data_IF_380511524408
#
_entry.id   IF_380511524408
#
_cell.length_a   1.000
_cell.length_b   1.000
_cell.length_c   1.000
_cell.angle_alpha   90.00
_cell.angle_beta   90.00
_cell.angle_gamma   90.00
#
_symmetry.space_group_name_H-M   'P 1'
#
loop_
_entity.id
_entity.type
_entity.pdbx_description
1 polymer ?
#
# COMPACT_ATOMS: atom_id res chain seq x y z
N UNK A 1 -1.91 32.26 14.46
CA UNK A 1 -0.43 31.11 14.45
C UNK A 1 -0.02 32.15 13.79
N UNK A 2 1.27 33.11 14.39
CA UNK A 2 1.71 33.85 13.58
C UNK A 2 3.21 33.34 13.20
N UNK A 3 4.22 33.49 12.41
CA UNK A 3 4.99 32.99 11.83
C UNK A 3 6.29 32.34 12.91
N UNK A 4 6.43 33.12 14.06
CA UNK A 4 7.47 32.86 15.04
C UNK A 4 6.77 31.55 15.95
N UNK A 5 5.01 31.55 15.66
CA UNK A 5 4.45 30.47 16.51
C UNK A 5 4.70 29.39 15.39
N UNK A 6 4.86 29.20 13.98
CA UNK A 6 5.12 28.19 13.25
C UNK A 6 6.23 27.73 14.04
N UNK A 7 7.50 28.37 13.64
CA UNK A 7 9.04 28.23 13.50
C UNK A 7 9.69 27.27 15.03
N UNK A 8 8.64 28.22 15.99
CA UNK A 8 8.73 27.43 17.06
C UNK A 8 8.01 25.88 17.07
N UNK A 9 7.17 25.60 16.46
CA UNK A 9 6.61 24.79 16.27
C UNK A 9 7.00 23.89 16.09
N UNK A 10 7.84 24.18 14.91
CA UNK A 10 8.39 23.22 13.73
C UNK A 10 10.19 22.60 14.27
N UNK A 11 10.59 23.54 15.12
CA UNK A 11 11.55 23.16 15.82
C UNK A 11 11.12 22.23 17.12
N UNK A 12 10.11 22.30 18.03
CA UNK A 12 9.70 21.08 18.99
C UNK A 12 9.61 19.82 17.87
N UNK A 13 8.94 20.08 16.57
CA UNK A 13 9.10 18.57 15.81
C UNK A 13 9.91 17.92 15.23
N UNK A 14 11.06 18.55 15.12
CA UNK A 14 12.51 18.10 15.06
C UNK A 14 13.05 17.71 16.15
N UNK A 15 12.70 18.07 17.49
CA UNK A 15 13.35 17.76 18.59
C UNK A 15 12.82 16.49 19.08
N UNK A 16 11.37 16.20 18.62
CA UNK A 16 10.93 15.32 18.92
C UNK A 16 11.14 13.99 17.81
N UNK A 17 11.95 14.37 17.07
CA UNK A 17 12.38 13.14 16.16
C UNK A 17 11.18 13.06 14.86
N UNK A 18 10.22 14.28 14.45
CA UNK A 18 9.50 14.51 13.48
C UNK A 18 10.18 15.19 12.64
N UNK A 19 10.35 14.77 11.02
CA UNK A 19 10.58 15.20 9.74
C UNK A 19 9.80 16.21 9.64
N UNK A 20 7.70 16.06 8.86
CA UNK A 20 7.40 16.83 8.61
C UNK A 20 6.88 17.36 9.92
N UNK A 21 6.58 18.62 10.31
CA UNK A 21 5.55 19.43 11.45
C UNK A 21 4.09 19.06 11.80
N UNK A 22 3.99 18.16 10.89
CA UNK A 22 2.28 17.80 9.86
C UNK A 22 2.41 16.91 10.67
N UNK A 23 3.14 15.76 10.65
CA UNK A 23 3.42 14.48 11.62
C UNK A 23 3.16 14.91 13.06
N UNK A 24 4.37 15.30 13.54
CA UNK A 24 4.14 16.18 14.50
C UNK A 24 2.55 16.51 15.35
N UNK A 25 2.00 17.09 14.48
CA UNK A 25 0.68 17.74 14.80
C UNK A 25 -0.31 16.59 14.86
N UNK A 26 -0.47 15.57 13.80
CA UNK A 26 -0.95 15.23 14.29
C UNK A 26 -1.04 14.16 15.07
N UNK A 27 -0.11 13.95 15.39
CA UNK A 27 0.64 12.83 16.82
C UNK A 27 -0.05 13.48 17.81
N UNK A 28 0.30 15.09 18.13
CA UNK A 28 0.26 15.48 18.93
C UNK A 28 -1.66 15.90 19.25
N UNK A 29 -2.50 15.74 18.17
CA UNK A 29 -4.02 15.63 18.43
C UNK A 29 -4.48 14.67 18.43
N UNK A 30 -4.03 13.75 18.02
CA UNK A 30 -4.77 12.07 17.96
C UNK A 30 -3.87 11.13 18.78
N UNK A 31 -2.63 11.34 19.49
CA UNK A 31 -1.90 10.20 20.06
C UNK A 31 -1.67 9.14 19.11
N UNK A 32 -1.53 8.30 19.72
CA UNK A 32 -1.37 6.37 19.41
C UNK A 32 -2.63 6.04 18.12
N UNK A 33 -3.49 6.41 18.83
CA UNK A 33 -4.58 6.18 17.82
C UNK A 33 -5.06 6.90 16.76
N UNK A 34 -4.19 8.08 16.15
CA UNK A 34 -4.08 8.58 15.15
C UNK A 34 -2.97 8.14 14.11
N UNK A 35 -2.14 7.24 14.85
CA UNK A 35 -1.08 6.25 14.36
C UNK A 35 -1.66 5.20 13.44
N UNK A 36 -2.52 4.88 14.35
CA UNK A 36 -3.49 2.90 14.18
C UNK A 36 -4.13 3.32 13.15
N UNK A 37 -5.20 4.46 12.95
CA UNK A 37 -5.89 5.10 12.17
C UNK A 37 -4.96 4.84 10.75
N UNK A 38 -4.10 5.70 10.50
CA UNK A 38 -3.49 6.07 9.31
C UNK A 38 -2.68 5.06 8.80
N UNK A 39 -2.00 4.23 9.69
CA UNK A 39 -1.60 2.86 9.27
C UNK A 39 -2.67 1.59 8.57
N UNK A 40 -3.99 1.65 9.68
CA UNK A 40 -5.36 1.23 9.19
C UNK A 40 -6.09 1.11 7.91
N UNK A 41 -5.82 2.42 7.45
CA UNK A 41 -6.41 3.32 6.43
C UNK A 41 -5.52 2.83 5.22
N UNK A 42 -4.09 2.90 5.27
CA UNK A 42 -2.86 2.24 4.37
C UNK A 42 -2.73 1.17 3.99
N UNK A 43 -3.21 0.35 4.67
CA UNK A 43 -3.48 -1.39 4.71
C UNK A 43 -4.74 -1.33 4.30
N UNK A 44 -6.18 -0.91 4.31
CA UNK A 44 -7.14 -0.80 3.71
C UNK A 44 -6.98 -0.76 2.50
N UNK A 45 -6.15 0.45 1.77
CA UNK A 45 -6.13 0.92 0.55
C UNK A 45 -5.43 -0.20 0.02
N UNK A 46 -4.13 -0.86 0.57
CA UNK A 46 -3.21 -1.98 -0.20
C UNK A 46 -4.35 -2.99 -0.20
N UNK A 47 -4.77 -3.63 0.52
CA UNK A 47 -6.21 -4.38 0.62
C UNK A 47 -6.77 -4.68 -0.49
N UNK A 48 -7.32 -3.47 -1.03
CA UNK A 48 -8.59 -2.61 -2.01
C UNK A 48 -7.82 -2.91 -3.08
N UNK A 49 -6.79 -2.58 -3.43
CA UNK A 49 -6.11 -2.42 -4.67
C UNK A 49 -5.60 -4.06 -5.07
N UNK A 50 -5.14 -4.83 -4.04
CA UNK A 50 -4.96 -6.45 -4.30
C UNK A 50 -6.36 -7.16 -4.50
N UNK A 51 -7.10 -6.43 -4.13
CA UNK A 51 -8.57 -7.19 -4.16
C UNK A 51 -8.91 -7.04 -5.73
N UNK A 52 -8.44 -5.83 -6.26
CA UNK A 52 -9.09 -5.43 -7.65
C UNK A 52 -8.11 -6.05 -8.73
N UNK A 53 -6.68 -6.06 -8.16
CA UNK A 53 -5.59 -7.23 -9.39
C UNK A 53 -6.56 -8.60 -9.17
N UNK A 54 -6.47 -8.99 -7.91
CA UNK A 54 -6.95 -10.33 -7.72
C UNK A 54 -8.24 -10.70 -8.79
N UNK A 55 -9.24 -9.71 -8.84
CA UNK A 55 -10.14 -9.89 -9.35
C UNK A 55 -10.10 -10.15 -11.03
N UNK A 56 -9.65 -9.45 -11.52
CA UNK A 56 -9.04 -9.15 -12.47
C UNK A 56 -8.59 -10.29 -13.42
N UNK A 57 -7.20 -11.01 -12.65
CA UNK A 57 -6.61 -12.22 -12.95
C UNK A 57 -7.75 -13.02 -12.68
N UNK A 58 -8.40 -13.18 -12.07
CA UNK A 58 -9.50 -14.33 -12.06
C UNK A 58 -10.34 -14.26 -13.03
N UNK A 59 -10.26 -13.20 -13.61
CA UNK A 59 -11.87 -13.20 -15.21
C UNK A 59 -11.04 -13.05 -16.05
N UNK A 60 -9.20 -12.58 -16.18
CA UNK A 60 -8.86 -13.74 -17.63
C UNK A 60 -8.88 -15.24 -17.32
N UNK A 61 -8.04 -15.73 -15.83
CA UNK A 61 -8.25 -17.35 -15.93
C UNK A 61 -9.45 -17.98 -16.02
N UNK A 62 -10.48 -17.24 -15.92
CA UNK A 62 -12.15 -17.42 -16.33
C UNK A 62 -11.57 -17.61 -18.04
N UNK A 63 -12.02 -16.44 -18.69
CA UNK A 63 -11.71 -16.34 -20.34
C UNK A 63 -10.82 -17.26 -20.54
N UNK A 64 -9.94 -17.26 -19.99
CA UNK A 64 -8.40 -18.78 -20.42
C UNK A 64 -9.27 -20.09 -20.90
N UNK A 65 -9.89 -20.41 -19.27
CA UNK A 65 -10.75 -21.38 -19.29
C UNK A 65 -11.92 -21.76 -20.12
N UNK A 66 -12.98 -20.82 -20.79
CA UNK A 66 -13.90 -20.94 -21.29
C UNK A 66 -13.49 -20.81 -22.62
N UNK A 67 -12.43 -20.79 -22.81
CA UNK A 67 -11.92 -20.56 -24.27
C UNK A 67 -11.98 -19.20 -25.35
N UNK A 68 -12.50 -18.13 -24.59
CA UNK A 68 -12.72 -16.78 -24.61
C UNK A 68 -11.68 -16.09 -25.11
N UNK A 69 -10.73 -16.32 -25.07
CA UNK A 69 -9.47 -16.14 -25.25
C UNK A 69 -8.60 -17.68 -25.87
N UNK A 70 -8.51 -16.64 -27.01
CA UNK A 70 -7.89 -18.45 -28.04
C UNK A 70 -6.66 -18.39 -28.46
N UNK A 71 -6.06 -17.21 -28.42
CA UNK A 71 -4.51 -16.62 -28.54
C UNK A 71 -3.82 -16.15 -27.36
N UNK A 72 -2.94 -16.53 -26.96
CA UNK A 72 -1.82 -15.80 -25.75
C UNK A 72 -0.61 -15.91 -26.64
N UNK A 73 0.07 -14.46 -27.09
CA UNK A 73 1.60 -14.67 -27.54
C UNK A 73 2.37 -15.20 -26.52
N UNK A 74 3.54 -15.32 -27.14
CA UNK A 74 4.60 -15.33 -26.02
C UNK A 74 4.88 -14.16 -25.20
N UNK A 75 4.45 -12.96 -25.49
CA UNK A 75 4.49 -11.64 -24.48
C UNK A 75 3.42 -11.75 -23.46
N UNK A 76 2.39 -11.90 -23.89
CA UNK A 76 1.15 -12.64 -23.11
C UNK A 76 1.49 -13.41 -21.90
N UNK A 77 2.22 -14.04 -22.29
CA UNK A 77 2.59 -15.60 -21.37
C UNK A 77 3.80 -15.07 -20.46
N UNK A 78 4.47 -14.20 -20.85
CA UNK A 78 6.39 -13.75 -20.84
C UNK A 78 5.40 -13.15 -19.37
N UNK A 79 3.99 -11.53 -19.37
CA UNK A 79 3.93 -10.81 -18.81
C UNK A 79 3.52 -11.91 -17.38
N UNK A 80 2.46 -12.72 -17.88
CA UNK A 80 1.61 -13.71 -17.22
C UNK A 80 2.46 -14.16 -15.98
N UNK A 81 3.43 -14.46 -16.79
CA UNK A 81 4.34 -15.46 -15.71
C UNK A 81 5.52 -13.95 -14.53
N UNK A 82 5.88 -13.05 -15.32
CA UNK A 82 6.54 -12.28 -14.73
C UNK A 82 5.67 -11.06 -13.37
N UNK A 83 4.57 -11.52 -13.44
CA UNK A 83 3.14 -10.73 -12.62
C UNK A 83 2.98 -12.19 -11.47
N UNK A 84 3.00 -13.25 -11.96
CA UNK A 84 2.64 -14.51 -11.08
C UNK A 84 4.05 -14.15 -9.99
N UNK A 85 5.14 -14.26 -10.73
CA UNK A 85 6.53 -14.20 -9.39
C UNK A 85 6.49 -13.02 -8.63
N UNK A 86 6.32 -12.02 -9.02
CA UNK A 86 6.25 -10.48 -8.08
C UNK A 86 5.26 -10.84 -6.91
N UNK A 87 3.79 -11.23 -7.19
CA UNK A 87 2.57 -11.81 -6.60
C UNK A 87 2.87 -13.05 -5.30
N UNK A 88 3.79 -13.82 -6.17
CA UNK A 88 4.62 -14.56 -5.01
C UNK A 88 5.64 -14.21 -4.05
N UNK A 89 6.51 -13.36 -4.48
CA UNK A 89 7.20 -12.26 -3.36
C UNK A 89 6.69 -11.55 -2.86
N UNK A 90 5.65 -11.07 -2.82
CA UNK A 90 4.77 -10.11 -1.93
C UNK A 90 3.84 -11.11 -1.09
N UNK A 91 3.51 -12.15 -1.08
CA UNK A 91 3.02 -13.15 -0.54
C UNK A 91 3.45 -13.42 0.32
N UNK A 92 4.82 -14.26 0.35
CA UNK A 92 6.11 -14.67 0.95
C UNK A 92 6.58 -13.36 1.59
N UNK A 93 7.03 -12.23 1.68
CA UNK A 93 6.78 -10.55 2.37
C UNK A 93 5.62 -10.54 3.83
N UNK A 94 4.55 -10.70 3.18
CA UNK A 94 3.29 -10.17 3.82
C UNK A 94 3.40 -11.65 4.74
N UNK A 95 3.77 -12.90 4.74
CA UNK A 95 3.64 -13.87 5.37
C UNK A 95 4.56 -13.93 6.20
N UNK A 96 6.03 -13.42 6.48
CA UNK A 96 7.16 -13.08 6.68
C UNK A 96 7.00 -12.13 7.84
N UNK A 97 6.21 -10.82 7.71
CA UNK A 97 5.65 -9.90 8.46
C UNK A 97 4.65 -10.33 9.77
N UNK A 98 4.17 -10.66 9.19
CA UNK A 98 2.50 -11.25 9.94
C UNK A 98 2.94 -12.83 10.85
N UNK A 99 4.05 -13.28 11.18
CA UNK A 99 4.62 -14.66 11.54
C UNK A 99 5.23 -14.31 13.06
#
# INVERSE_FOLDING_TARGET
MDDDELDGFIKRARKAGFQDYRDYHGALISGEAGFDRRERHDLLRIHGELGKQGSNLNQLAYAVNAGLITALSPDDLRVIHEVSTEVEKAAALIRALLA
#
